data_IF_713726203984
#
_entry.id   IF_713726203984
#
_cell.length_a   1.000
_cell.length_b   1.000
_cell.length_c   1.000
_cell.angle_alpha   90.00
_cell.angle_beta   90.00
_cell.angle_gamma   90.00
#
_symmetry.space_group_name_H-M   'P 1'
#
loop_
_entity.id
_entity.type
_entity.pdbx_description
1 polymer ?
#
# COMPACT_ATOMS: atom_id res chain seq x y z
N UNK A 1 -12.56 23.84 9.86
CA UNK A 1 -10.89 23.17 9.23
C UNK A 1 -11.36 22.90 7.96
N UNK A 2 -9.74 23.52 7.23
CA UNK A 2 -9.69 23.36 5.80
C UNK A 2 -9.65 21.81 5.39
N UNK A 3 -10.30 21.20 4.29
CA UNK A 3 -10.16 19.94 3.74
C UNK A 3 -8.90 19.69 3.26
N UNK A 4 -7.71 19.34 3.01
CA UNK A 4 -6.58 18.82 2.50
C UNK A 4 -7.49 18.71 1.07
N UNK A 5 -6.66 19.52 0.33
CA UNK A 5 -6.46 19.40 -1.43
C UNK A 5 -6.01 18.29 -1.91
N UNK A 6 -6.37 17.50 -3.12
CA UNK A 6 -5.49 16.31 -3.33
C UNK A 6 -3.84 17.18 -3.88
N UNK A 7 -3.29 18.07 -3.88
CA UNK A 7 -2.31 18.31 -3.98
C UNK A 7 -1.23 18.89 -2.77
N UNK A 8 -2.15 18.88 -1.98
CA UNK A 8 -1.28 19.08 -0.30
C UNK A 8 -1.23 17.38 -0.15
N UNK A 9 -2.16 16.69 0.03
CA UNK A 9 -2.11 15.00 -0.03
C UNK A 9 -0.98 14.35 -0.74
N UNK A 10 -1.50 14.43 -1.69
CA UNK A 10 0.26 14.02 -2.96
C UNK A 10 1.68 14.85 -1.82
N UNK A 11 1.95 15.82 -1.67
CA UNK A 11 3.45 16.12 -1.71
C UNK A 11 3.53 15.72 0.04
N UNK A 12 2.39 15.35 0.72
CA UNK A 12 3.00 14.26 2.32
C UNK A 12 2.85 13.22 1.86
N UNK A 13 2.62 12.77 1.40
CA UNK A 13 2.80 10.88 0.44
C UNK A 13 4.18 11.38 -0.26
N UNK A 14 4.48 12.02 -0.78
CA UNK A 14 5.97 12.18 -1.77
C UNK A 14 6.64 12.75 -0.51
N UNK A 15 6.81 13.39 0.36
CA UNK A 15 7.42 13.41 1.40
C UNK A 15 7.91 12.48 2.32
N UNK A 16 6.91 11.52 2.25
CA UNK A 16 6.75 10.03 3.33
C UNK A 16 7.48 9.46 2.35
N UNK A 17 7.29 8.98 1.23
CA UNK A 17 7.65 7.98 0.72
C UNK A 17 9.55 8.09 0.62
N UNK A 18 10.19 8.72 1.68
CA UNK A 18 11.63 8.92 1.84
C UNK A 18 13.02 8.95 0.83
N UNK A 19 11.96 10.06 -0.30
CA UNK A 19 13.10 10.78 -1.38
C UNK A 19 12.34 12.29 -1.57
N UNK A 20 13.47 13.31 -1.07
CA UNK A 20 12.98 14.46 -1.25
C UNK A 20 12.82 14.21 -3.03
N UNK A 21 13.74 13.47 -4.02
CA UNK A 21 14.02 12.98 -5.20
C UNK A 21 13.00 11.97 -5.83
N UNK A 22 11.89 11.45 -5.01
CA UNK A 22 11.01 10.29 -5.43
C UNK A 22 10.15 11.22 -6.49
N UNK A 23 10.62 11.25 -8.03
CA UNK A 23 9.99 11.56 -9.29
C UNK A 23 8.90 10.45 -10.19
N UNK A 24 9.04 9.17 -8.73
CA UNK A 24 8.36 8.09 -9.81
C UNK A 24 6.69 8.42 -9.53
N UNK A 25 6.31 7.29 -10.49
CA UNK A 25 4.95 7.51 -10.65
C UNK A 25 4.31 6.19 -9.48
N UNK A 26 2.93 6.37 -9.14
CA UNK A 26 2.35 5.94 -7.81
C UNK A 26 0.97 5.61 -8.09
N UNK A 27 0.41 4.44 -7.73
CA UNK A 27 -1.43 4.20 -7.36
C UNK A 27 -1.47 4.67 -6.35
N UNK A 28 -2.86 5.22 -5.30
CA UNK A 28 -2.72 5.36 -4.42
C UNK A 28 -4.39 4.63 -4.17
N UNK A 29 -4.37 4.28 -2.72
CA UNK A 29 -5.71 4.25 -2.29
C UNK A 29 -5.44 4.70 -0.40
N UNK A 30 -6.89 5.82 -0.40
CA UNK A 30 -7.25 6.28 1.34
C UNK A 30 -8.07 5.39 1.86
N UNK A 31 -8.18 4.57 2.88
CA UNK A 31 -8.20 3.91 3.08
C UNK A 31 -8.29 3.54 5.34
N UNK A 32 -9.71 3.90 5.69
CA UNK A 32 -9.21 3.67 7.02
C UNK A 32 -8.97 2.33 7.78
N UNK A 33 -8.22 1.89 7.83
CA UNK A 33 -7.52 0.37 8.25
C UNK A 33 -7.30 0.03 9.43
N UNK A 34 -7.67 1.14 10.73
CA UNK A 34 -8.22 1.02 11.92
C UNK A 34 -8.96 1.58 12.24
N UNK A 35 -9.63 1.87 11.70
CA UNK A 35 -11.17 2.45 12.44
C UNK A 35 -11.47 3.77 13.13
N UNK A 36 -9.93 4.13 12.84
CA UNK A 36 -9.96 5.76 13.97
C UNK A 36 -10.61 7.20 12.96
N UNK A 37 -10.88 6.58 11.94
CA UNK A 37 -11.92 7.87 11.40
C UNK A 37 -10.94 8.42 10.67
N UNK A 38 -9.47 8.03 10.63
CA UNK A 38 -8.50 9.04 9.66
C UNK A 38 -7.94 7.74 9.02
N UNK A 39 -7.80 8.57 7.27
CA UNK A 39 -7.41 7.20 6.08
C UNK A 39 -6.03 7.29 6.61
N UNK A 40 -5.63 6.00 6.41
CA UNK A 40 -4.49 5.71 5.77
C UNK A 40 -3.71 5.40 4.54
N UNK A 41 -2.91 5.74 3.47
CA UNK A 41 -2.56 5.83 2.24
C UNK A 41 -1.98 4.02 2.11
N UNK A 42 -2.46 3.62 1.29
CA UNK A 42 -1.73 2.57 0.64
C UNK A 42 -1.27 2.89 -0.45
N UNK A 43 0.24 2.40 -0.67
CA UNK A 43 0.57 3.16 -2.50
C UNK A 43 1.04 2.48 -3.39
N UNK A 44 1.59 2.07 -4.20
CA UNK A 44 1.42 0.95 -5.28
C UNK A 44 2.72 1.88 -5.99
N UNK A 45 4.11 1.59 -5.72
CA UNK A 45 5.41 2.58 -6.22
C UNK A 45 5.29 2.00 -7.71
N UNK A 46 5.08 2.79 -8.66
CA UNK A 46 5.42 2.41 -9.87
C UNK A 46 6.50 3.00 -10.81
N UNK A 47 7.66 2.94 -10.43
CA UNK A 47 9.00 3.46 -10.72
C UNK A 47 10.36 2.27 -10.51
N UNK A 48 11.57 2.40 -11.97
CA UNK A 48 12.37 1.59 -12.26
C UNK A 48 13.42 1.36 -10.37
N UNK A 49 13.22 2.11 -9.77
CA UNK A 49 14.00 2.23 -8.06
C UNK A 49 12.91 1.23 -7.54
N UNK A 50 12.15 0.93 -7.44
CA UNK A 50 10.87 0.14 -7.12
C UNK A 50 9.93 -0.98 -7.25
N UNK A 51 10.70 -1.41 -8.25
CA UNK A 51 10.06 -2.21 -9.49
C UNK A 51 11.35 -3.23 -9.66
N UNK A 52 10.87 -4.77 -9.84
CA UNK A 52 11.92 -5.64 -10.12
C UNK A 52 11.05 -6.98 -10.81
N UNK A 53 11.39 -7.91 -11.66
CA UNK A 53 10.94 -9.15 -12.23
C UNK A 53 10.28 -9.76 -10.99
N UNK A 54 10.06 -9.35 -9.60
CA UNK A 54 8.87 -9.72 -8.59
C UNK A 54 7.80 -9.11 -8.70
N UNK A 55 7.48 -8.11 -9.00
CA UNK A 55 7.03 -6.77 -8.96
C UNK A 55 7.41 -5.69 -8.17
N UNK A 56 6.38 -4.59 -7.78
CA UNK A 56 6.74 -3.07 -7.63
C UNK A 56 6.73 -3.36 -5.88
N UNK A 57 6.83 -2.48 -5.54
CA UNK A 57 7.17 -1.87 -4.10
C UNK A 57 5.77 -1.59 -3.64
N UNK A 58 4.92 -1.95 -2.65
CA UNK A 58 3.75 -1.64 -1.84
C UNK A 58 4.50 -1.12 -0.42
N UNK A 59 3.66 0.63 -0.19
CA UNK A 59 3.78 1.21 0.97
C UNK A 59 2.40 1.44 1.68
N UNK A 60 2.53 1.09 3.40
CA UNK A 60 1.73 1.95 4.26
C UNK A 60 1.86 2.98 4.79
N UNK A 61 1.22 4.10 4.59
CA UNK A 61 1.69 5.03 5.43
C UNK A 61 0.00 5.32 6.45
N UNK A 62 0.72 6.33 7.77
CA UNK A 62 -0.45 6.63 8.21
C UNK A 62 -0.17 8.56 8.76
N UNK A 63 -1.51 9.04 8.66
CA UNK A 63 -1.52 10.08 8.79
C UNK A 63 -0.60 10.77 10.30
N UNK A 64 0.38 11.20 10.47
CA UNK A 64 0.88 11.89 11.55
C UNK A 64 1.38 13.64 11.43
N UNK A 65 0.41 14.31 11.70
CA UNK A 65 0.17 15.37 12.45
C UNK A 65 -0.04 15.98 10.54
N UNK A 66 0.97 17.11 9.77
CA UNK A 66 0.73 17.62 8.82
C UNK A 66 1.27 16.65 7.69
N UNK A 67 1.90 15.66 7.61
CA UNK A 67 2.72 14.26 7.28
C UNK A 67 2.27 13.06 7.08
N UNK A 68 2.66 12.44 6.36
CA UNK A 68 2.23 11.10 6.38
C UNK A 68 3.57 10.19 6.92
N UNK A 69 3.32 9.16 7.88
CA UNK A 69 4.53 8.73 8.39
C UNK A 69 4.23 6.65 8.18
N UNK A 70 5.70 6.14 7.49
CA UNK A 70 5.53 4.76 7.02
C UNK A 70 5.52 3.80 7.90
N UNK A 71 4.50 2.93 8.29
CA UNK A 71 3.86 2.23 8.40
C UNK A 71 4.22 0.68 8.30
N UNK A 72 4.78 0.48 6.84
CA UNK A 72 5.04 -0.86 6.18
C UNK A 72 5.57 -0.76 4.94
N UNK A 73 6.15 -1.49 4.33
CA UNK A 73 6.86 -1.49 2.93
C UNK A 73 6.59 -3.20 2.46
N UNK A 74 6.52 -3.29 1.62
CA UNK A 74 6.11 -4.79 1.10
C UNK A 74 6.83 -4.79 -0.30
N UNK A 75 7.94 -5.44 -0.69
CA UNK A 75 8.56 -5.15 -2.07
C UNK A 75 7.77 -6.53 -2.83
N UNK A 76 8.00 -6.64 -4.06
CA UNK A 76 7.40 -7.84 -4.66
C UNK A 76 6.11 -7.92 -4.25
N UNK A 77 5.44 -6.92 -4.35
CA UNK A 77 3.91 -6.87 -4.92
C UNK A 77 3.51 -6.78 -6.03
N UNK A 78 2.73 -7.80 -6.60
CA UNK A 78 1.82 -7.05 -7.99
C UNK A 78 0.47 -7.08 -7.60
N UNK A 79 -0.04 -6.62 -8.63
CA UNK A 79 -1.58 -6.08 -8.28
C UNK A 79 -2.58 -7.52 -8.77
N UNK A 80 -3.53 -7.52 -8.34
CA UNK A 80 -4.30 -6.25 -7.30
C UNK A 80 -4.08 -6.19 -6.25
N UNK A 81 -4.28 -5.05 -5.81
CA UNK A 81 -4.32 -4.87 -4.35
C UNK A 81 -5.35 -4.82 -3.74
N UNK A 82 -5.69 -5.79 -2.45
CA UNK A 82 -7.50 -5.79 -1.96
C UNK A 82 -7.60 -5.79 -0.55
N UNK A 83 -8.52 -5.43 -0.14
CA UNK A 83 -8.59 -4.82 1.21
C UNK A 83 -9.90 -6.35 1.94
N UNK A 84 -8.34 -6.72 2.63
CA UNK A 84 -9.54 -7.70 3.33
C UNK A 84 -10.45 -7.92 4.61
N UNK A 85 -11.34 -8.41 4.27
CA UNK A 85 -12.18 -8.24 6.20
C UNK A 85 -11.89 -8.85 7.23
N UNK A 86 -10.25 -9.31 7.18
CA UNK A 86 -9.71 -10.05 8.43
C UNK A 86 -9.05 -8.67 8.86
N UNK A 87 -8.32 -8.80 9.70
CA UNK A 87 -7.76 -7.72 10.66
C UNK A 87 -6.99 -8.71 11.72
N UNK A 88 -5.35 -7.37 11.78
CA UNK A 88 -4.55 -8.19 13.06
C UNK A 88 -4.14 -6.83 14.22
N UNK A 89 -4.27 -6.83 14.95
CA UNK A 89 -3.92 -6.05 15.84
C UNK A 89 -4.80 -4.90 15.63
N UNK A 90 -5.86 -4.67 15.55
CA UNK A 90 -6.76 -3.53 15.06
C UNK A 90 -6.91 -3.14 13.83
N UNK A 91 -5.62 -3.84 12.94
CA UNK A 91 -5.86 -3.42 11.40
C UNK A 91 -5.99 -3.94 10.79
N UNK A 92 -6.62 -3.48 9.44
CA UNK A 92 -7.51 -4.68 8.26
C UNK A 92 -6.09 -5.33 7.23
N UNK A 93 -6.27 -6.24 7.43
CA UNK A 93 -5.07 -6.80 6.28
C UNK A 93 -5.03 -6.55 4.94
N UNK A 94 -4.44 -7.09 4.27
CA UNK A 94 -4.23 -6.23 2.45
C UNK A 94 -3.62 -7.28 2.10
N UNK A 95 -4.45 -7.95 1.04
CA UNK A 95 -4.09 -9.04 -0.06
C UNK A 95 -2.89 -8.29 -1.19
N UNK A 96 -2.29 -8.89 -1.32
CA UNK A 96 -1.42 -8.74 -2.98
C UNK A 96 -1.12 -10.16 -3.34
N UNK A 97 -0.76 -10.24 -4.60
CA UNK A 97 -0.08 -11.22 -5.85
C UNK A 97 1.33 -11.45 -5.45
N UNK A 98 2.36 -12.12 -5.57
CA UNK A 98 3.25 -11.91 -5.78
C UNK A 98 3.59 -13.33 -6.68
N UNK A 99 4.79 -13.16 -6.82
CA UNK A 99 5.38 -14.41 -8.86
C UNK A 99 5.50 -15.62 -7.49
N UNK A 100 4.80 -16.97 -8.10
CA UNK A 100 5.39 -18.13 -7.81
C UNK A 100 6.15 -18.48 -8.79
N UNK A 101 6.98 -19.76 -7.80
CA UNK A 101 7.87 -20.34 -8.55
C UNK A 101 7.76 -21.30 -9.66
N UNK A 102 7.44 -20.83 -11.03
CA UNK A 102 6.85 -21.77 -12.39
C UNK A 102 5.64 -21.89 -12.02
N UNK A 103 4.12 -21.76 -11.11
CA UNK A 103 3.02 -21.59 -11.27
C UNK A 103 2.50 -20.37 -11.46
N UNK A 104 1.10 -20.49 -11.43
CA UNK A 104 0.12 -19.21 -11.20
C UNK A 104 0.98 -17.69 -10.08
N UNK A 105 0.54 -16.78 -9.95
CA UNK A 105 0.70 -15.83 -9.33
C UNK A 105 0.28 -16.72 -7.78
N UNK A 106 1.56 -16.53 -6.92
CA UNK A 106 1.17 -16.68 -5.80
C UNK A 106 0.01 -15.57 -4.54
N UNK A 107 -0.69 -15.50 -3.95
CA UNK A 107 -0.98 -14.63 -3.25
C UNK A 107 -0.34 -14.14 -1.50
N UNK A 108 -0.10 -13.31 -1.31
CA UNK A 108 0.02 -12.88 -0.24
C UNK A 108 -0.61 -11.36 0.70
N UNK A 109 -0.87 -11.88 1.81
CA UNK A 109 -1.24 -11.25 2.83
C UNK A 109 -0.33 -10.75 3.66
N UNK A 110 -0.25 -9.37 4.00
CA UNK A 110 0.36 -8.21 4.71
C UNK A 110 -0.81 -7.49 5.84
N UNK A 111 -0.19 -8.28 7.75
CA UNK A 111 -0.66 -7.70 8.24
C UNK A 111 0.14 -6.80 9.50
N UNK A 112 -0.89 -6.39 10.08
CA UNK A 112 -0.11 -5.30 11.13
C UNK A 112 -0.02 -6.28 12.52
N UNK A 113 1.28 -6.20 12.32
CA UNK A 113 1.96 -6.86 13.39
C UNK A 113 2.07 -6.11 15.07
N UNK A 114 1.51 -4.99 14.98
CA UNK A 114 1.25 -4.09 16.37
C UNK A 114 2.30 -2.60 16.31
N UNK A 115 3.63 -3.07 15.26
CA UNK A 115 4.42 -2.26 15.02
C UNK A 115 4.07 -1.58 13.40
N UNK A 116 4.59 -2.45 12.77
CA UNK A 116 4.36 -1.98 11.29
C UNK A 116 3.53 -3.43 10.20
N UNK A 117 2.87 -3.37 9.17
CA UNK A 117 2.68 -3.58 7.96
C UNK A 117 3.76 -4.96 7.66
N UNK A 118 3.68 -6.08 7.74
CA UNK A 118 4.81 -6.93 7.23
C UNK A 118 3.86 -8.42 6.56
N UNK A 119 4.32 -9.19 5.74
CA UNK A 119 3.85 -10.15 4.37
C UNK A 119 3.85 -11.43 5.57
N UNK A 120 2.83 -12.01 6.03
CA UNK A 120 2.88 -13.11 6.50
C UNK A 120 3.26 -14.39 6.39
N UNK A 121 3.65 -15.53 7.04
CA UNK A 121 4.44 -16.84 6.07
C UNK A 121 3.32 -18.10 5.92
N UNK A 122 2.29 -17.38 6.49
CA UNK A 122 1.34 -18.61 6.22
C UNK A 122 -0.42 -18.26 5.95
N UNK A 123 -0.50 -18.40 5.13
CA UNK A 123 -1.61 -17.49 3.76
C UNK A 123 -2.89 -18.27 3.66
N UNK A 124 -4.49 -17.51 4.67
CA UNK A 124 -5.14 -18.52 4.10
C UNK A 124 -5.52 -18.38 2.74
N UNK A 125 -6.57 -19.52 1.70
CA UNK A 125 -7.30 -19.67 0.56
C UNK A 125 -7.33 -17.85 0.41
N UNK A 126 -7.15 -17.65 -1.12
CA UNK A 126 -8.16 -16.21 -1.92
C UNK A 126 -8.99 -16.57 -1.78
N UNK A 127 -9.78 -15.05 -1.18
CA UNK A 127 -11.09 -14.64 -0.39
C UNK A 127 -10.97 -13.42 -2.12
N UNK A 128 -12.40 -13.33 -2.69
CA UNK A 128 -13.38 -12.50 -3.38
C UNK A 128 -13.51 -11.13 -2.73
N UNK A 129 -12.41 -10.47 -2.28
CA UNK A 129 -12.39 -9.14 -1.54
C UNK A 129 -12.14 -7.82 -2.28
N UNK A 130 -12.62 -6.54 -1.91
CA UNK A 130 -12.76 -5.67 -2.58
C UNK A 130 -10.88 -5.39 -2.90
N UNK A 131 -11.17 -4.80 -4.67
CA UNK A 131 -9.75 -4.45 -5.09
C UNK A 131 -9.73 -2.92 -4.81
N UNK A 132 -8.70 -2.67 -3.82
CA UNK A 132 -8.13 -1.04 -3.68
C UNK A 132 -7.35 -0.38 -4.65
N UNK A 133 -6.32 -1.34 -5.01
CA UNK A 133 -5.81 -1.12 -6.36
C UNK A 133 -5.40 -1.95 -7.12
N UNK A 134 -5.22 -1.44 -8.63
CA UNK A 134 -6.12 -2.15 -9.38
C UNK A 134 -4.80 -1.80 -10.55
N UNK A 135 -4.42 -2.70 -11.84
CA UNK A 135 -3.76 -2.23 -13.26
C UNK A 135 -4.07 -0.64 -13.85
N UNK A 136 -5.97 -0.70 -13.63
CA UNK A 136 -6.40 0.37 -14.25
C UNK A 136 -6.78 1.51 -13.16
N UNK A 137 -6.32 1.78 -11.95
CA UNK A 137 -5.98 2.51 -11.12
C UNK A 137 -5.51 3.43 -11.60
N UNK A 138 -5.22 4.87 -11.72
CA UNK A 138 -4.73 6.21 -12.42
C UNK A 138 -3.80 6.52 -11.82
N UNK A 139 -2.08 6.62 -12.16
CA UNK A 139 -0.93 6.90 -11.32
C UNK A 139 -1.42 8.16 -11.29
N UNK A 140 -0.81 8.24 -10.01
CA UNK A 140 -0.28 10.06 -9.71
C UNK A 140 1.14 10.47 -9.64
N UNK A 141 1.79 11.17 -9.52
CA UNK A 141 3.33 11.80 -9.97
C UNK A 141 3.66 12.87 -8.58
N UNK A 142 4.87 12.56 -7.93
CA UNK A 142 5.01 13.56 -7.22
C UNK A 142 5.69 14.42 -8.10
N UNK A 143 5.13 16.54 -7.75
CA UNK A 143 5.59 17.35 -8.52
C UNK A 143 6.46 17.93 -8.00
#
# INVERSE_FOLDING_TARGET
>A
MRAATPADDDGAICQALQSPKYQGTYALARIDLNSDGRREAVAYLVDQGFCGTGGCTMVVLTPSGSTDRRIGNTPTTRLPIRLLRSSHNGWRDIQTDVRGYGVANEQAIVSYNGHRYLRQDDQPPPTNEPIIIADTTPLRRCS
#
